data_IF_454094510126
#
_entry.id   IF_454094510126
#
_cell.length_a   1.000
_cell.length_b   1.000
_cell.length_c   1.000
_cell.angle_alpha   90.00
_cell.angle_beta   90.00
_cell.angle_gamma   90.00
#
_symmetry.space_group_name_H-M   'P 1'
#
loop_
_entity.id
_entity.type
_entity.pdbx_description
1 polymer ?
#
# COMPACT_ATOMS: atom_id res chain seq x y z
N UNK A 1 15.62 -14.20 22.75
CA UNK A 1 15.89 -12.90 21.43
C UNK A 1 14.21 -12.09 21.34
N UNK A 2 14.07 -10.80 21.72
CA UNK A 2 12.71 -10.62 21.01
C UNK A 2 12.38 -10.06 19.62
N UNK A 3 11.88 -10.38 19.27
CA UNK A 3 11.07 -10.24 17.55
C UNK A 3 10.65 -9.34 17.12
N UNK A 4 12.22 -8.13 17.16
CA UNK A 4 12.03 -6.58 16.75
C UNK A 4 11.26 -6.35 14.84
N UNK A 5 10.85 -7.29 14.63
CA UNK A 5 10.28 -7.17 13.23
C UNK A 5 9.53 -8.47 13.24
N UNK A 6 8.26 -8.84 13.00
CA UNK A 6 8.05 -9.67 12.03
C UNK A 6 8.69 -10.91 11.04
N UNK A 7 9.36 -10.50 10.62
CA UNK A 7 10.32 -12.04 10.07
C UNK A 7 11.49 -12.44 11.06
N UNK A 8 11.79 -11.50 12.11
CA UNK A 8 12.34 -12.19 13.31
C UNK A 8 11.80 -13.47 14.01
N UNK A 9 10.51 -13.24 13.86
CA UNK A 9 9.72 -14.56 14.36
C UNK A 9 10.28 -15.88 13.89
N UNK A 10 10.61 -16.85 14.48
CA UNK A 10 11.14 -18.57 14.05
C UNK A 10 9.86 -18.67 12.83
N UNK A 11 10.24 -19.23 12.01
CA UNK A 11 9.20 -20.02 11.30
C UNK A 11 7.95 -20.83 11.86
N UNK A 12 8.80 -21.64 12.95
CA UNK A 12 8.10 -22.63 13.69
C UNK A 12 6.72 -21.92 14.47
N UNK A 13 7.61 -20.64 14.96
CA UNK A 13 6.52 -19.91 15.87
C UNK A 13 5.24 -19.77 15.20
N UNK A 14 5.73 -18.66 13.70
CA UNK A 14 4.66 -18.43 12.64
C UNK A 14 3.69 -19.30 12.24
N UNK A 15 4.25 -20.70 12.26
CA UNK A 15 3.55 -21.95 12.05
C UNK A 15 2.50 -22.24 12.60
N UNK A 16 2.82 -22.18 14.09
CA UNK A 16 2.13 -22.38 15.28
C UNK A 16 0.94 -21.12 15.35
N UNK A 17 1.21 -20.00 15.11
CA UNK A 17 0.13 -18.99 14.99
C UNK A 17 -0.35 -18.93 13.70
N UNK A 18 -0.71 -19.55 12.80
CA UNK A 18 -1.42 -19.82 11.78
C UNK A 18 -2.14 -21.00 12.12
N UNK A 19 -2.06 -22.04 12.37
CA UNK A 19 -2.43 -23.57 13.15
C UNK A 19 -3.41 -22.57 14.13
N UNK A 20 -3.14 -22.27 15.32
CA UNK A 20 -4.03 -21.53 16.11
C UNK A 20 -4.91 -20.36 15.23
N UNK A 21 -4.68 -19.90 13.86
CA UNK A 21 -5.42 -18.96 13.42
C UNK A 21 -6.54 -19.78 12.58
N UNK A 22 -6.39 -21.05 11.95
CA UNK A 22 -6.83 -22.24 11.63
C UNK A 22 -8.00 -22.71 12.42
N UNK A 23 -7.93 -22.64 13.71
CA UNK A 23 -8.72 -22.70 14.75
C UNK A 23 -10.46 -22.13 14.85
N UNK A 24 -10.32 -20.84 14.40
CA UNK A 24 -11.73 -19.66 14.50
C UNK A 24 -11.92 -19.71 13.03
N UNK A 25 -11.31 -20.02 12.31
CA UNK A 25 -11.68 -20.08 10.85
C UNK A 25 -11.31 -20.64 9.29
N UNK A 26 -12.73 -20.99 9.14
CA UNK A 26 -12.94 -21.94 7.68
C UNK A 26 -12.69 -21.09 6.47
N UNK A 27 -11.94 -21.90 5.59
CA UNK A 27 -11.89 -22.06 3.89
C UNK A 27 -12.71 -22.65 3.23
N UNK A 28 -12.87 -22.85 2.11
CA UNK A 28 -12.58 -23.63 0.91
C UNK A 28 -11.16 -24.21 1.09
N UNK A 29 -10.50 -25.96 1.23
CA UNK A 29 -9.48 -26.23 1.25
C UNK A 29 -8.42 -25.80 0.22
N UNK A 30 -9.01 -25.71 -1.38
CA UNK A 30 -8.03 -24.66 -2.70
C UNK A 30 -7.82 -23.79 -2.77
N UNK A 31 -8.10 -22.67 -1.37
CA UNK A 31 -7.51 -21.31 -1.01
C UNK A 31 -6.76 -21.49 0.04
N UNK A 32 -6.08 -22.63 0.45
CA UNK A 32 -5.11 -22.67 1.80
C UNK A 32 -4.12 -21.88 1.24
N UNK A 33 -3.12 -22.20 0.59
CA UNK A 33 -2.17 -21.95 0.04
C UNK A 33 -2.16 -20.43 -0.42
N UNK A 34 -3.88 -19.67 -0.81
CA UNK A 34 -3.51 -18.49 -0.84
C UNK A 34 -3.80 -17.90 0.43
N UNK A 35 -4.70 -18.14 0.98
CA UNK A 35 -5.01 -17.67 2.92
C UNK A 35 -4.11 -17.60 3.52
N UNK A 36 -2.66 -18.93 3.58
CA UNK A 36 -1.87 -18.71 3.98
C UNK A 36 -0.56 -17.22 3.61
N UNK A 37 -0.76 -16.93 2.44
CA UNK A 37 -0.19 -15.87 2.00
C UNK A 37 -0.80 -14.47 2.49
N UNK A 38 -1.97 -14.78 2.30
CA UNK A 38 -2.83 -13.30 3.02
C UNK A 38 -2.34 -12.80 4.08
N UNK A 39 -2.76 -13.96 4.78
CA UNK A 39 -2.56 -14.03 6.41
C UNK A 39 -1.21 -13.86 6.70
N UNK A 40 0.05 -14.10 6.15
CA UNK A 40 1.38 -13.76 6.23
C UNK A 40 1.59 -12.13 6.00
N UNK A 41 0.91 -11.49 4.85
CA UNK A 41 1.29 -10.34 4.50
C UNK A 41 0.49 -9.50 5.17
N UNK A 42 -0.85 -9.82 6.20
CA UNK A 42 -1.35 -8.61 7.10
C UNK A 42 -0.82 -9.00 8.56
N UNK A 43 -0.33 -10.13 8.95
CA UNK A 43 0.44 -10.11 10.46
C UNK A 43 1.75 -9.68 10.35
N UNK A 44 2.67 -9.41 9.09
CA UNK A 44 3.88 -8.99 8.92
C UNK A 44 3.11 -7.35 8.85
N UNK A 45 2.27 -7.03 8.49
CA UNK A 45 1.89 -5.37 8.06
C UNK A 45 1.08 -5.00 9.89
N UNK A 46 0.53 -6.29 10.30
CA UNK A 46 -0.04 -5.84 12.03
C UNK A 46 0.69 -5.55 13.00
N UNK A 47 1.75 -6.47 12.51
CA UNK A 47 2.61 -6.60 13.42
C UNK A 47 3.87 -5.07 13.95
N UNK A 48 4.26 -4.84 12.77
CA UNK A 48 5.47 -4.05 12.76
C UNK A 48 4.35 -1.99 12.88
N UNK A 49 2.75 -2.29 12.23
CA UNK A 49 1.89 -0.61 12.69
C UNK A 49 2.24 -1.20 14.31
N UNK A 50 1.32 -1.81 14.80
CA UNK A 50 1.09 -2.17 16.08
C UNK A 50 2.41 -1.61 16.97
N UNK A 51 3.91 -2.25 16.78
CA UNK A 51 4.60 -1.62 17.62
C UNK A 51 4.98 -0.39 17.32
N UNK A 52 5.18 0.52 15.96
CA UNK A 52 4.78 1.72 15.67
C UNK A 52 3.98 2.58 16.64
N UNK A 53 2.91 2.05 16.87
CA UNK A 53 1.64 2.84 17.44
C UNK A 53 2.31 2.76 19.25
N UNK A 54 2.62 1.61 19.53
CA UNK A 54 3.48 1.53 21.08
C UNK A 54 4.38 2.62 20.71
N UNK A 55 5.21 2.80 20.07
CA UNK A 55 6.39 3.53 20.07
C UNK A 55 5.63 5.26 20.16
N UNK A 56 4.75 5.22 19.45
CA UNK A 56 3.97 6.65 19.13
C UNK A 56 3.31 7.02 20.73
N UNK A 57 2.71 6.14 21.18
CA UNK A 57 2.48 6.44 22.53
C UNK A 57 3.05 6.59 23.64
N UNK A 58 3.96 5.62 23.37
CA UNK A 58 5.36 5.93 24.76
C UNK A 58 5.75 7.65 24.26
N UNK A 59 6.13 7.51 23.05
CA UNK A 59 6.61 9.06 23.22
C UNK A 59 5.59 10.27 23.21
N UNK A 60 4.55 9.92 23.55
CA UNK A 60 3.44 11.08 23.92
C UNK A 60 3.45 10.83 25.38
N UNK A 61 3.83 9.67 26.40
CA UNK A 61 3.68 9.76 27.58
C UNK A 61 5.12 9.97 28.09
N UNK A 62 5.94 10.12 27.27
CA UNK A 62 7.81 10.68 28.12
C UNK A 62 7.03 12.20 27.72
N UNK A 63 5.98 12.90 26.65
CA UNK A 63 6.32 14.16 26.51
C UNK A 63 5.59 14.76 27.47
N UNK A 64 4.57 14.12 28.00
CA UNK A 64 3.50 14.20 29.13
C UNK A 64 4.52 14.78 30.38
N UNK A 65 5.32 13.57 30.53
CA UNK A 65 6.01 13.26 31.71
C UNK A 65 7.31 14.90 31.98
N UNK A 66 7.48 15.91 30.71
CA UNK A 66 8.41 16.51 30.99
C UNK A 66 9.46 16.15 29.86
N UNK A 67 9.67 15.59 29.24
CA UNK A 67 10.29 15.14 28.50
C UNK A 67 10.19 15.62 26.79
N UNK A 68 11.49 15.93 26.01
CA UNK A 68 10.88 16.47 24.69
C UNK A 68 11.98 15.18 24.05
N UNK A 69 10.74 14.40 23.44
CA UNK A 69 11.15 13.05 22.86
C UNK A 69 10.55 13.60 21.78
N UNK A 70 11.01 13.88 20.27
CA UNK A 70 10.28 14.13 18.62
C UNK A 70 11.03 12.80 18.17
N UNK A 71 10.09 11.80 17.55
CA UNK A 71 10.19 11.09 16.77
C UNK A 71 10.47 11.25 14.93
N UNK A 72 10.76 12.31 14.55
CA UNK A 72 11.45 12.85 13.64
C UNK A 72 12.52 13.43 13.57
N UNK A 73 13.49 13.37 14.75
CA UNK A 73 14.66 13.65 15.40
C UNK A 73 15.86 12.33 15.20
N UNK A 74 16.69 12.92 14.18
CA UNK A 74 17.62 11.89 14.19
C UNK A 74 18.55 11.88 15.55
N UNK A 75 19.04 12.16 16.07
CA UNK A 75 19.50 12.60 17.18
C UNK A 75 18.20 11.94 18.88
N UNK A 76 16.95 11.68 18.34
CA UNK A 76 16.27 10.62 19.23
C UNK A 76 17.01 9.85 20.38
N UNK A 77 16.47 10.17 21.62
CA UNK A 77 17.03 8.97 22.57
C UNK A 77 15.89 8.73 22.98
N UNK A 78 15.87 7.20 22.43
CA UNK A 78 14.80 6.51 22.28
C UNK A 78 14.47 5.93 24.08
N UNK A 79 16.38 5.79 24.83
CA UNK A 79 15.87 5.38 25.91
C UNK A 79 14.72 5.94 27.12
N UNK A 80 14.32 7.36 26.70
CA UNK A 80 13.01 8.30 27.07
C UNK A 80 12.12 6.83 26.75
N UNK A 81 11.80 6.08 26.46
CA UNK A 81 10.63 5.28 25.87
C UNK A 81 10.66 4.06 26.83
N UNK A 82 11.50 3.61 27.88
CA UNK A 82 11.87 2.57 28.26
C UNK A 82 10.43 2.11 29.35
N UNK A 83 10.03 3.61 30.33
CA UNK A 83 9.04 3.43 31.47
C UNK A 83 8.04 2.82 30.60
N UNK A 84 7.60 3.06 29.40
CA UNK A 84 6.30 3.27 28.63
C UNK A 84 5.77 2.23 28.03
N UNK A 85 6.06 1.07 28.52
CA UNK A 85 5.35 0.13 27.74
C UNK A 85 3.74 -0.60 27.83
N UNK A 86 3.96 -1.18 26.51
CA UNK A 86 1.96 -1.43 26.07
C UNK A 86 1.89 -2.61 27.04
N UNK A 87 0.77 -2.74 27.37
CA UNK A 87 -0.14 -3.88 28.64
C UNK A 87 0.63 -5.31 28.29
N UNK A 88 0.38 -5.02 26.54
CA UNK A 88 0.16 -6.51 25.84
C UNK A 88 1.81 -6.93 25.55
N UNK A 89 2.72 -5.96 26.04
CA UNK A 89 4.32 -6.58 25.86
C UNK A 89 4.91 -6.57 27.00
N UNK A 90 5.57 -7.31 27.46
CA UNK A 90 6.47 -7.70 28.72
C UNK A 90 7.45 -6.18 28.87
N UNK A 91 7.77 -5.84 29.61
CA UNK A 91 8.89 -4.99 30.20
C UNK A 91 10.31 -5.12 29.36
N UNK A 92 10.62 -6.51 29.75
CA UNK A 92 11.97 -7.03 29.64
C UNK A 92 11.96 -7.03 28.05
N UNK A 93 11.56 -7.34 27.28
CA UNK A 93 10.68 -7.33 26.17
C UNK A 93 11.00 -5.87 25.26
N UNK A 94 9.99 -5.05 25.85
CA UNK A 94 9.92 -3.75 25.26
C UNK A 94 11.47 -2.92 25.56
N UNK A 95 12.13 -2.82 26.96
CA UNK A 95 13.46 -2.58 26.99
C UNK A 95 14.32 -2.98 25.98
N UNK A 96 13.96 -4.58 25.52
CA UNK A 96 15.34 -4.95 24.23
C UNK A 96 15.17 -4.13 23.23
N UNK A 97 13.67 -4.09 22.85
CA UNK A 97 13.19 -3.56 21.56
C UNK A 97 13.58 -1.70 21.48
N UNK A 98 13.21 -1.28 22.35
CA UNK A 98 13.91 0.10 22.52
C UNK A 98 15.55 0.33 21.93
N UNK A 99 16.26 -0.54 23.02
CA UNK A 99 17.87 -1.13 23.02
C UNK A 99 17.95 -0.85 21.33
N UNK A 100 17.38 -1.86 20.71
CA UNK A 100 17.40 -1.93 19.52
C UNK A 100 17.47 -0.60 18.27
N UNK A 101 16.25 -0.14 18.45
CA UNK A 101 15.48 0.68 17.79
C UNK A 101 16.59 1.82 18.37
N UNK A 102 17.26 1.92 19.22
CA UNK A 102 18.05 3.46 19.76
C UNK A 102 19.22 3.17 19.14
N UNK A 103 19.78 2.18 18.99
CA UNK A 103 21.32 2.28 18.42
C UNK A 103 21.45 2.88 16.65
N UNK A 104 22.29 2.97 16.47
CA UNK A 104 23.14 4.36 15.37
C UNK A 104 22.36 3.72 13.79
N UNK A 105 22.28 1.98 13.98
CA UNK A 105 22.14 1.65 12.51
C UNK A 105 21.30 1.30 12.33
N UNK A 106 19.91 1.44 13.22
CA UNK A 106 18.51 1.33 13.02
C UNK A 106 18.66 2.44 12.62
N UNK A 107 18.66 3.36 13.68
CA UNK A 107 18.50 5.02 13.03
C UNK A 107 18.98 5.41 11.63
N UNK A 108 20.29 5.22 10.98
CA UNK A 108 20.51 5.55 9.92
C UNK A 108 19.39 4.83 8.88
N UNK A 109 19.20 3.83 9.08
CA UNK A 109 17.77 2.86 8.18
C UNK A 109 16.62 3.74 8.07
N UNK A 110 16.20 3.92 9.48
CA UNK A 110 14.82 4.59 9.60
C UNK A 110 15.08 6.29 8.36
N UNK A 111 16.04 6.58 9.32
CA UNK A 111 16.23 8.11 8.31
C UNK A 111 16.09 8.12 7.19
N UNK A 112 17.14 7.24 6.02
CA UNK A 112 17.06 6.63 4.86
C UNK A 112 15.48 6.61 4.31
N UNK A 113 14.85 5.57 5.19
CA UNK A 113 13.47 4.97 4.57
C UNK A 113 12.27 6.08 4.61
N UNK A 114 12.44 6.84 5.41
CA UNK A 114 12.00 8.24 5.66
C UNK A 114 11.97 8.85 4.55
N UNK A 115 13.41 9.17 4.21
CA UNK A 115 14.04 9.87 2.66
C UNK A 115 13.30 9.44 1.81
N UNK A 116 13.18 7.83 1.30
CA UNK A 116 12.85 7.79 0.17
C UNK A 116 11.28 7.23 0.10
N UNK A 117 10.78 7.72 1.52
CA UNK A 117 8.96 8.10 1.31
C UNK A 117 8.92 9.22 1.18
N UNK A 118 9.60 9.71 1.49
CA UNK A 118 9.68 11.94 1.42
C UNK A 118 10.24 12.20 -0.08
N UNK A 119 10.61 11.25 -0.84
CA UNK A 119 11.40 11.63 -1.94
C UNK A 119 10.64 12.14 -2.95
N UNK A 120 10.15 13.90 -3.39
CA UNK A 120 9.97 14.30 -4.30
C UNK A 120 10.13 13.89 -5.70
N UNK A 121 9.24 13.87 -6.42
CA UNK A 121 9.22 13.81 -8.24
C UNK A 121 8.72 14.77 -8.57
N UNK A 122 8.87 15.80 -9.50
CA UNK A 122 8.62 17.06 -10.30
C UNK A 122 8.14 18.17 -8.39
N UNK A 123 8.72 18.08 -7.34
CA UNK A 123 8.42 19.08 -6.88
C UNK A 123 7.30 18.48 -5.49
N UNK A 124 6.60 17.34 -6.21
CA UNK A 124 5.45 16.55 -4.85
C UNK A 124 6.12 15.10 -4.63
N UNK A 125 5.39 14.94 -3.46
CA UNK A 125 5.78 13.31 -2.75
C UNK A 125 4.46 12.82 -3.49
N UNK A 126 4.57 11.73 -4.49
CA UNK A 126 3.81 10.70 -4.95
C UNK A 126 2.70 10.44 -3.60
N UNK A 127 0.95 10.39 -4.31
CA UNK A 127 0.29 10.41 -3.43
C UNK A 127 -1.27 9.06 -4.59
N UNK A 128 -1.79 8.67 -3.86
CA UNK A 128 -3.20 8.10 -4.59
C UNK A 128 -4.25 7.74 -3.57
N UNK A 129 -5.61 7.98 -4.15
CA UNK A 129 -6.79 8.05 -3.25
C UNK A 129 -7.51 6.98 -2.67
N UNK A 130 -6.80 5.57 -3.37
CA UNK A 130 -7.22 4.16 -3.32
C UNK A 130 -7.20 3.67 -1.80
N UNK A 131 -6.51 4.45 -0.99
CA UNK A 131 -6.51 3.72 0.54
C UNK A 131 -5.26 2.71 0.26
N UNK A 132 -6.10 1.52 0.83
CA UNK A 132 -5.45 0.50 1.22
C UNK A 132 -5.39 -0.62 0.19
N UNK A 133 -6.29 -0.13 -0.43
CA UNK A 133 -6.87 -0.85 -1.58
C UNK A 133 -5.64 -1.04 -3.25
N UNK A 134 -5.34 -2.02 -3.52
CA UNK A 134 -4.28 -1.98 -4.62
C UNK A 134 -5.23 -1.53 -5.64
N UNK A 135 -4.27 -1.40 -6.76
CA UNK A 135 -4.74 -0.82 -8.14
C UNK A 135 -5.79 -2.18 -8.64
N UNK A 136 -4.90 -3.05 -8.59
CA UNK A 136 -5.62 -4.55 -9.71
C UNK A 136 -7.18 -4.72 -8.32
N UNK A 137 -7.21 -4.72 -7.24
CA UNK A 137 -8.60 -4.70 -6.43
C UNK A 137 -9.35 -3.98 -6.87
N UNK A 138 -9.13 -2.48 -7.14
CA UNK A 138 -9.89 -1.48 -7.83
C UNK A 138 -10.88 -1.49 -9.00
N UNK A 139 -9.27 -2.12 -9.88
CA UNK A 139 -10.05 -2.45 -11.32
C UNK A 139 -11.25 -3.68 -11.28
N UNK A 140 -10.81 -4.80 -10.38
CA UNK A 140 -11.72 -5.70 -10.23
C UNK A 140 -13.28 -5.15 -9.79
N UNK A 141 -13.35 -4.31 -9.09
CA UNK A 141 -14.32 -3.69 -8.44
C UNK A 141 -14.94 -3.31 -9.13
N UNK A 142 -14.44 -2.07 -10.00
CA UNK A 142 -14.75 -0.96 -10.80
C UNK A 142 -15.70 -2.47 -12.18
N UNK A 143 -14.62 -3.07 -12.27
CA UNK A 143 -15.45 -4.39 -13.54
C UNK A 143 -16.71 -4.86 -12.92
N UNK A 144 -16.47 -5.37 -11.94
CA UNK A 144 -17.92 -5.61 -11.27
C UNK A 144 -19.45 -4.81 -11.07
N UNK A 145 -18.56 -3.38 -11.08
CA UNK A 145 -19.80 -2.27 -10.54
C UNK A 145 -20.44 -2.34 -12.19
N UNK A 146 -19.25 -2.31 -13.07
CA UNK A 146 -19.86 -2.04 -14.79
C UNK A 146 -20.39 -3.52 -15.44
N UNK A 147 -21.12 -4.24 -14.45
CA UNK A 147 -22.11 -4.96 -15.11
C UNK A 147 -20.69 -6.52 -15.67
N UNK A 148 -19.81 -6.51 -15.37
CA UNK A 148 -18.56 -6.92 -16.12
C UNK A 148 -18.17 -6.38 -17.32
N UNK A 149 -17.79 -5.16 -17.50
CA UNK A 149 -17.38 -4.60 -17.96
C UNK A 149 -16.05 -4.13 -17.82
N UNK A 150 -14.95 -3.78 -18.08
CA UNK A 150 -13.61 -3.84 -17.45
C UNK A 150 -13.28 -2.09 -17.66
N UNK A 151 -12.86 -1.84 -17.10
CA UNK A 151 -12.37 -0.38 -17.24
C UNK A 151 -10.98 0.14 -17.68
N UNK A 152 -11.32 0.99 -18.28
CA UNK A 152 -9.70 1.39 -19.42
C UNK A 152 -8.79 1.82 -17.96
N UNK A 153 -7.63 1.87 -18.43
CA UNK A 153 -6.18 1.71 -17.86
C UNK A 153 -6.47 3.67 -17.69
N UNK A 154 -6.92 4.84 -18.27
CA UNK A 154 -7.39 5.75 -17.78
C UNK A 154 -8.33 6.19 -16.94
N UNK A 155 -9.40 5.53 -17.03
CA UNK A 155 -10.53 5.25 -16.10
C UNK A 155 -10.27 4.46 -14.51
N UNK A 156 -9.43 3.79 -14.53
CA UNK A 156 -8.85 3.33 -13.14
C UNK A 156 -7.53 4.24 -12.77
N UNK A 157 -6.82 4.63 -13.61
CA UNK A 157 -6.15 5.41 -13.04
C UNK A 157 -6.50 6.73 -12.45
N UNK A 158 -7.57 7.59 -13.06
CA UNK A 158 -7.85 8.81 -13.37
C UNK A 158 -9.20 8.55 -11.49
N UNK A 159 -9.78 7.23 -11.29
CA UNK A 159 -10.33 6.73 -9.78
C UNK A 159 -8.96 6.24 -8.44
N UNK A 160 -8.25 6.17 -8.77
CA UNK A 160 -6.86 6.04 -7.64
C UNK A 160 -5.94 7.78 -7.75
N UNK A 161 -6.35 8.49 -8.32
CA UNK A 161 -5.46 9.31 -8.60
C UNK A 161 -6.26 11.06 -8.46
N UNK A 162 -7.47 10.58 -8.46
CA UNK A 162 -8.45 11.84 -8.47
C UNK A 162 -8.90 12.16 -7.18
N UNK A 163 -9.24 13.22 -6.57
CA UNK A 163 -9.79 13.67 -5.40
C UNK A 163 -11.68 12.75 -5.66
N UNK A 164 -12.32 12.46 -4.69
CA UNK A 164 -13.41 12.13 -5.10
C UNK A 164 -13.88 13.74 -4.25
N UNK A 165 -15.21 14.15 -5.44
CA UNK A 165 -16.00 14.68 -4.84
C UNK A 165 -16.41 14.31 -4.26
N UNK A 166 -17.18 15.59 -3.44
CA UNK A 166 -18.09 15.27 -1.85
C UNK A 166 -20.02 14.70 -3.04
N UNK A 167 -20.57 14.09 -2.17
CA UNK A 167 -22.19 13.63 -3.37
C UNK A 167 -22.61 15.41 -3.50
N UNK A 168 -22.15 15.17 -4.96
CA UNK A 168 -23.35 15.32 -5.32
C UNK A 168 -23.28 14.83 -7.46
N UNK A 169 -23.79 13.65 -7.43
CA UNK A 169 -23.92 12.88 -8.80
C UNK A 169 -24.75 13.22 -9.72
N UNK A 170 -24.08 14.61 -10.50
CA UNK A 170 -24.65 15.20 -11.72
C UNK A 170 -24.25 15.69 -12.45
N UNK A 171 -22.96 15.69 -11.98
CA UNK A 171 -21.86 16.78 -13.42
C UNK A 171 -20.81 15.40 -13.58
N UNK A 172 -20.62 15.40 -15.25
CA UNK A 172 -19.67 15.12 -15.73
C UNK A 172 -17.89 15.80 -15.18
N UNK A 173 -18.12 16.41 -14.20
CA UNK A 173 -16.78 17.22 -13.21
C UNK A 173 -15.49 16.14 -13.20
N UNK A 174 -14.39 16.23 -14.01
CA UNK A 174 -13.35 15.38 -13.87
C UNK A 174 -12.53 15.70 -12.39
N UNK A 175 -12.92 15.12 -11.86
CA UNK A 175 -12.01 15.83 -10.56
C UNK A 175 -10.56 15.95 -10.69
N UNK A 176 -10.01 16.66 -9.75
CA UNK A 176 -8.84 17.49 -9.65
C UNK A 176 -7.85 16.14 -9.02
N UNK A 177 -7.29 15.94 -9.81
CA UNK A 177 -5.76 15.25 -9.82
C UNK A 177 -4.81 15.45 -8.11
N UNK A 178 -4.21 14.25 -7.56
CA UNK A 178 -3.90 14.82 -6.15
C UNK A 178 -2.88 15.30 -6.23
N UNK A 179 -1.93 15.11 -7.16
CA UNK A 179 -0.56 15.82 -8.27
C UNK A 179 -0.37 16.04 -9.44
N UNK A 180 -0.04 16.97 -9.77
CA UNK A 180 0.67 17.71 -10.81
C UNK A 180 0.93 16.51 -11.81
N UNK A 181 2.26 15.15 -11.07
CA UNK A 181 2.27 14.59 -12.15
C UNK A 181 1.59 13.61 -12.71
N UNK A 182 0.31 13.51 -11.87
CA UNK A 182 -0.77 12.27 -12.53
C UNK A 182 -1.77 13.17 -13.36
N UNK A 183 -1.75 14.72 -13.00
CA UNK A 183 -2.62 15.49 -14.42
C UNK A 183 -2.01 15.18 -15.15
N UNK A 184 -0.62 15.19 -15.56
CA UNK A 184 0.81 15.61 -16.75
C UNK A 184 0.45 14.16 -17.31
N UNK A 185 0.44 13.33 -16.39
CA UNK A 185 0.69 11.92 -16.95
C UNK A 185 -0.75 11.32 -17.83
N UNK A 186 -1.96 11.38 -17.27
CA UNK A 186 -3.52 11.42 -17.14
C UNK A 186 -4.03 12.29 -18.70
N UNK A 187 -3.45 13.73 -18.75
CA UNK A 187 -4.05 14.25 -19.62
C UNK A 187 -3.59 14.65 -20.57
N UNK A 188 -1.97 15.45 -20.66
CA UNK A 188 -1.20 15.81 -21.51
C UNK A 188 -0.79 14.64 -21.79
N UNK A 189 -0.06 13.33 -21.11
CA UNK A 189 0.19 12.24 -21.67
C UNK A 189 -0.35 11.60 -22.50
N UNK A 190 -1.23 10.61 -22.00
CA UNK A 190 -1.73 9.65 -22.31
C UNK A 190 -3.21 9.89 -23.27
N UNK A 191 -3.90 10.98 -22.47
CA UNK A 191 -5.42 11.09 -23.31
C UNK A 191 -4.89 12.05 -24.59
N UNK A 192 -4.01 12.85 -24.65
CA UNK A 192 -3.63 13.19 -26.11
C UNK A 192 -2.83 12.12 -26.70
N UNK A 193 -2.45 11.62 -26.27
CA UNK A 193 -1.80 9.95 -27.50
C UNK A 193 -2.62 9.31 -28.00
N UNK A 194 -3.72 9.16 -27.21
CA UNK A 194 -4.47 8.25 -27.35
C UNK A 194 -5.66 8.80 -28.58
N UNK A 195 -5.87 9.73 -28.38
CA UNK A 195 -6.71 11.56 -29.31
C UNK A 195 -5.24 11.08 -30.75
N UNK A 196 -4.99 11.18 -30.59
CA UNK A 196 -3.97 10.91 -32.15
C UNK A 196 -3.99 9.53 -32.77
N UNK A 197 -3.65 8.67 -32.40
CA UNK A 197 -3.96 7.42 -32.46
C UNK A 197 -4.69 7.00 -33.02
N UNK A 198 -6.21 6.66 -32.02
CA UNK A 198 -7.11 6.07 -32.27
C UNK A 198 -7.98 7.38 -32.90
N UNK A 199 -7.89 8.81 -32.77
CA UNK A 199 -9.13 9.92 -32.96
C UNK A 199 -10.00 10.08 -31.67
N UNK A 200 -10.78 10.93 -31.87
CA UNK A 200 -11.14 11.89 -30.76
C UNK A 200 -12.46 10.68 -29.77
N UNK A 201 -12.86 10.21 -30.44
CA UNK A 201 -13.96 9.28 -30.14
C UNK A 201 -13.60 8.04 -29.44
N UNK A 202 -13.95 8.35 -28.13
CA UNK A 202 -13.50 7.70 -27.12
C UNK A 202 -14.19 6.21 -27.01
N UNK A 203 -14.56 5.27 -27.96
CA UNK A 203 -15.55 4.25 -27.87
C UNK A 203 -14.22 3.54 -29.03
N UNK A 204 -13.30 4.26 -30.07
CA UNK A 204 -12.09 3.55 -30.38
C UNK A 204 -11.22 3.60 -29.76
N UNK A 205 -11.32 3.66 -28.25
CA UNK A 205 -9.80 3.54 -27.74
C UNK A 205 -10.25 2.02 -27.36
N UNK A 206 -8.86 1.41 -27.26
CA UNK A 206 -8.56 0.25 -26.38
C UNK A 206 -8.34 0.55 -25.04
N UNK A 207 -8.96 -0.77 -24.26
CA UNK A 207 -8.54 -0.35 -23.38
C UNK A 207 -7.24 0.28 -22.56
N UNK A 208 -6.45 -0.61 -22.92
CA UNK A 208 -4.89 0.25 -22.52
C UNK A 208 -4.31 -0.23 -24.00
N UNK A 209 -3.36 0.68 -24.16
CA UNK A 209 -2.41 0.72 -25.10
C UNK A 209 -1.37 1.06 -24.19
N UNK A 210 -0.22 0.04 -24.26
CA UNK A 210 0.87 0.12 -23.34
C UNK A 210 1.59 0.90 -23.41
N UNK A 211 2.21 0.82 -24.85
CA UNK A 211 3.52 2.06 -25.17
C UNK A 211 3.25 3.05 -24.89
N UNK A 212 1.89 3.62 -25.39
CA UNK A 212 1.46 5.22 -24.96
C UNK A 212 1.62 5.81 -23.45
N UNK A 213 1.06 4.54 -22.67
CA UNK A 213 1.21 4.71 -21.18
C UNK A 213 2.62 5.04 -20.94
N UNK A 214 3.43 4.15 -21.25
CA UNK A 214 5.00 4.07 -20.88
C UNK A 214 5.89 5.31 -21.41
N UNK A 215 5.19 5.87 -22.45
CA UNK A 215 5.87 7.44 -23.19
C UNK A 215 5.08 8.51 -21.95
N UNK A 216 4.15 8.23 -21.95
CA UNK A 216 3.34 9.04 -21.05
C UNK A 216 4.21 9.37 -19.53
N UNK A 217 4.75 8.27 -19.22
CA UNK A 217 4.86 8.33 -17.48
C UNK A 217 6.41 8.73 -17.50
N UNK A 218 6.98 8.59 -18.59
CA UNK A 218 8.51 8.33 -19.18
C UNK A 218 9.35 7.08 -18.88
N UNK A 219 8.58 6.01 -19.32
CA UNK A 219 9.60 4.80 -19.26
C UNK A 219 9.10 3.96 -17.35
N UNK A 220 9.86 2.84 -17.10
CA UNK A 220 9.93 1.80 -16.01
C UNK A 220 10.94 2.71 -15.47
N UNK A 221 10.32 2.85 -14.13
CA UNK A 221 11.86 3.18 -13.26
C UNK A 221 11.84 2.08 -11.97
N UNK A 222 13.13 1.42 -12.47
CA UNK A 222 13.29 0.18 -10.84
C UNK A 222 12.31 -0.97 -11.48
N UNK A 223 11.99 -1.11 -12.64
CA UNK A 223 11.25 -2.20 -12.89
C UNK A 223 9.38 -2.11 -12.47
N UNK A 224 9.30 -0.57 -12.25
CA UNK A 224 7.78 -0.36 -11.79
C UNK A 224 7.04 0.57 -12.87
N UNK A 225 5.85 0.92 -13.26
CA UNK A 225 5.53 1.57 -14.35
C UNK A 225 4.75 2.47 -13.60
N UNK A 226 5.00 3.73 -13.57
CA UNK A 226 3.67 4.77 -12.54
C UNK A 226 2.32 4.14 -12.76
N UNK A 227 1.62 3.90 -11.78
CA UNK A 227 -0.02 3.73 -11.56
C UNK A 227 0.13 2.50 -11.40
N UNK A 228 0.68 1.41 -11.93
CA UNK A 228 1.01 -0.11 -12.29
C UNK A 228 1.58 -0.91 -11.43
N UNK A 229 2.82 -0.26 -10.76
CA UNK A 229 3.69 -1.33 -10.27
C UNK A 229 4.65 -1.55 -10.99
N UNK A 230 4.49 -3.12 -10.25
CA UNK A 230 5.55 -4.34 -10.85
C UNK A 230 4.71 -5.22 -12.26
N UNK A 231 3.68 -4.79 -11.94
CA UNK A 231 2.45 -5.24 -12.80
C UNK A 231 2.91 -5.33 -14.73
N UNK A 232 3.39 -6.02 -15.16
CA UNK A 232 3.95 -5.38 -16.71
C UNK A 232 2.63 -5.85 -17.31
N UNK A 233 1.80 -6.62 -17.06
CA UNK A 233 0.20 -7.10 -17.81
C UNK A 233 -0.23 -6.20 -16.88
N UNK A 234 -0.65 -5.13 -17.71
CA UNK A 234 -1.35 -4.18 -16.99
C UNK A 234 -3.56 -4.97 -17.57
N UNK A 235 -3.03 -5.71 -18.32
CA UNK A 235 -4.08 -6.26 -18.73
C UNK A 235 -4.93 -7.11 -17.76
N UNK A 236 -3.43 -7.89 -17.32
CA UNK A 236 -3.78 -8.75 -15.54
C UNK A 236 -4.64 -8.09 -15.07
N UNK A 237 -4.46 -6.61 -14.46
CA UNK A 237 -4.87 -5.36 -14.26
C UNK A 237 -6.34 -5.01 -13.92
N UNK A 238 -6.58 -4.61 -15.29
CA UNK A 238 -7.64 -3.95 -15.93
C UNK A 238 -9.01 -5.61 -15.58
N UNK A 239 -8.23 -6.63 -16.51
CA UNK A 239 -9.18 -7.95 -16.58
C UNK A 239 -9.45 -8.32 -15.51
N UNK A 240 -8.20 -8.88 -14.65
CA UNK A 240 -8.21 -10.41 -14.00
C UNK A 240 -8.08 -11.25 -14.44
N UNK A 241 -7.52 -11.18 -16.15
CA UNK A 241 -7.01 -12.57 -16.78
C UNK A 241 -6.02 -11.83 -17.40
N UNK A 242 -5.19 -12.83 -17.00
CA UNK A 242 -3.51 -12.86 -17.70
C UNK A 242 -3.35 -13.47 -19.10
N UNK A 243 -2.51 -12.89 -20.08
CA UNK A 243 -2.29 -13.38 -21.46
C UNK A 243 -1.97 -14.98 -21.09
N UNK A 244 -1.44 -15.23 -20.13
CA UNK A 244 -1.09 -16.54 -20.01
C UNK A 244 -2.14 -17.45 -18.80
N UNK A 245 -3.27 -18.24 -19.35
CA UNK A 245 -4.18 -19.09 -18.70
C UNK A 245 -4.11 -18.85 -17.39
N UNK A 246 -5.30 -18.67 -16.25
CA UNK A 246 -5.72 -19.44 -15.25
C UNK A 246 -6.01 -19.04 -13.61
N UNK A 247 -7.13 -18.60 -13.47
CA UNK A 247 -7.36 -18.39 -12.15
C UNK A 247 -8.03 -16.89 -11.77
N UNK A 248 -8.97 -16.36 -12.03
CA UNK A 248 -9.34 -15.10 -11.22
C UNK A 248 -9.73 -15.35 -9.85
N UNK A 249 -9.77 -14.92 -8.86
CA UNK A 249 -10.46 -15.06 -7.35
C UNK A 249 -10.62 -13.64 -6.49
N UNK A 250 -11.53 -13.51 -6.40
CA UNK A 250 -12.34 -12.40 -5.74
C UNK A 250 -12.03 -12.90 -4.08
N UNK A 251 -11.48 -11.81 -3.26
CA UNK A 251 -11.42 -12.04 -1.36
C UNK A 251 -12.02 -10.66 -1.24
N UNK A 252 -13.15 -10.82 -0.29
CA UNK A 252 -13.95 -10.45 0.43
C UNK A 252 -13.54 -9.87 1.67
N UNK A 253 -12.70 -8.82 2.48
CA UNK A 253 -12.27 -8.08 3.20
C UNK A 253 -12.33 -9.12 4.67
N UNK A 254 -11.35 -9.65 5.39
CA UNK A 254 -12.02 -10.08 6.86
C UNK A 254 -10.62 -8.44 7.72
N UNK A 255 -11.43 -8.39 8.31
CA UNK A 255 -10.39 -6.97 9.10
C UNK A 255 -10.37 -7.93 10.28
N UNK A 256 -8.86 -8.23 10.79
CA UNK A 256 -8.28 -8.60 11.83
C UNK A 256 -7.89 -7.87 13.25
N UNK A 257 -8.89 -7.84 14.35
CA UNK A 257 -8.00 -8.22 15.43
C UNK A 257 -7.04 -8.06 16.17
N UNK A 258 -5.83 -8.78 16.74
CA UNK A 258 -5.09 -9.34 17.47
C UNK A 258 -6.21 -8.80 18.67
N UNK A 259 -6.34 -9.52 19.33
CA UNK A 259 -6.32 -9.98 21.32
C UNK A 259 -4.49 -10.33 21.07
#
# INVERSE_FOLDING_TARGET
>A
MPWYTWSCIPLDVRRQMWEHFQKFYMWDPDLDAKMQKIWERLCSKNYNDNLSAARNRAAELSNRAGHRYDPDDPRRDMNLLKPYHPDWLSPAIWIAMIDHWNNEHWKAVSVVSRKNRLTEVDGEISKHTSGLRSFGATGALMHKANNGVPPSCLALFNHTHQKRLASDATSSDIGEYVTSRSSGVAVNGYATRLSQKYGDDTSNHPLVDKELWEQAVGGMKKGRLFGFGYNNDIDMVLTGTSTQGGASSSSRVCTFFFI
#
